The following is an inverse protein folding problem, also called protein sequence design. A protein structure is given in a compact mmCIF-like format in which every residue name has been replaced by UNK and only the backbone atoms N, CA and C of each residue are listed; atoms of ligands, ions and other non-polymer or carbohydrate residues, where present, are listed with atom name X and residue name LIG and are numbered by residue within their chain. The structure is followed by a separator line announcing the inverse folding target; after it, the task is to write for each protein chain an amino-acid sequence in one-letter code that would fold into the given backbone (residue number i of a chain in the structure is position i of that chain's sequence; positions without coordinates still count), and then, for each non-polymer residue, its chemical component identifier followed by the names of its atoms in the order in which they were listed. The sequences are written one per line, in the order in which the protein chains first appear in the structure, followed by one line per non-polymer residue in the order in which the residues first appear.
data_IF_867711198238
#
_entry.id   IF_867711198238
#
_cell.length_a   1.000
_cell.length_b   1.000
_cell.length_c   1.000
_cell.angle_alpha   90.00
_cell.angle_beta   90.00
_cell.angle_gamma   90.00
#
_symmetry.space_group_name_H-M   'P 1'
#
loop_
_entity.id
_entity.type
_entity.pdbx_description
1 polymer ?
#
# COMPACT_ATOMS: atom_id res chain seq x y z
N UNK A 1 20.40 -12.71 -26.75
CA UNK A 1 21.33 -11.82 -25.96
C UNK A 1 21.11 -12.40 -24.67
N UNK A 2 21.75 -12.69 -24.18
CA UNK A 2 23.02 -12.24 -22.93
C UNK A 2 21.88 -11.96 -22.02
N UNK A 3 22.13 -11.93 -20.37
CA UNK A 3 22.46 -12.82 -19.64
C UNK A 3 22.31 -13.64 -18.79
N UNK A 4 22.44 -14.73 -18.47
CA UNK A 4 21.99 -15.44 -17.01
C UNK A 4 23.03 -15.50 -16.26
N UNK A 5 23.09 -14.32 -15.08
CA UNK A 5 23.51 -13.96 -14.52
C UNK A 5 23.76 -15.12 -12.71
N UNK A 6 24.14 -16.35 -13.19
CA UNK A 6 24.92 -17.23 -11.87
C UNK A 6 25.52 -16.77 -11.01
N UNK A 7 24.99 -16.22 -10.01
CA UNK A 7 25.53 -16.13 -8.95
C UNK A 7 26.62 -17.60 -8.13
N UNK A 8 27.41 -17.71 -7.92
CA UNK A 8 28.39 -18.74 -8.07
C UNK A 8 28.50 -17.90 -5.83
N UNK A 9 28.13 -18.60 -5.32
CA UNK A 9 28.47 -19.31 -3.72
C UNK A 9 30.11 -19.13 -3.88
N UNK A 10 31.07 -17.81 -3.51
CA UNK A 10 31.99 -18.35 -3.36
C UNK A 10 32.62 -17.11 -1.79
N UNK A 11 33.08 -17.74 -0.93
CA UNK A 11 33.98 -16.89 0.01
C UNK A 11 33.12 -16.60 1.06
N UNK A 12 33.64 -17.16 2.38
CA UNK A 12 33.25 -16.36 3.85
C UNK A 12 34.22 -15.14 3.55
N UNK A 13 32.97 -13.99 4.03
CA UNK A 13 33.29 -12.27 4.86
C UNK A 13 31.48 -12.44 5.66
N UNK A 14 31.96 -11.68 6.62
CA UNK A 14 30.79 -11.01 7.21
C UNK A 14 29.98 -10.17 6.90
N UNK A 15 28.98 -10.00 5.48
CA UNK A 15 28.07 -8.63 5.06
C UNK A 15 27.04 -9.23 5.37
N UNK A 16 25.52 -9.01 5.67
CA UNK A 16 24.51 -9.15 5.49
C UNK A 16 23.94 -8.31 4.45
N UNK A 17 24.21 -8.83 3.20
CA UNK A 17 23.55 -8.78 2.21
C UNK A 17 22.36 -9.59 2.56
N UNK A 18 21.36 -9.17 2.97
CA UNK A 18 20.10 -9.41 3.15
C UNK A 18 19.78 -8.95 1.39
N UNK A 19 19.31 -10.30 0.82
CA UNK A 19 18.93 -10.49 -0.46
C UNK A 19 17.78 -9.45 -0.20
N UNK A 20 17.66 -8.40 -0.56
CA UNK A 20 16.00 -7.56 -1.07
C UNK A 20 15.63 -8.21 -2.23
N UNK A 21 14.69 -9.52 -1.10
CA UNK A 21 13.04 -10.08 -1.78
C UNK A 21 12.09 -8.71 -1.95
N UNK A 22 12.64 -7.59 -2.03
CA UNK A 22 11.17 -6.50 -2.17
C UNK A 22 10.83 -7.29 -3.37
N UNK A 23 9.04 -7.86 -3.21
CA UNK A 23 8.18 -8.27 -4.45
C UNK A 23 8.40 -6.80 -5.55
N UNK A 24 8.48 -7.46 -6.84
CA UNK A 24 9.35 -6.83 -7.52
C UNK A 24 8.23 -5.53 -8.23
N UNK A 25 7.42 -4.71 -7.93
CA UNK A 25 6.69 -3.52 -7.56
C UNK A 25 6.70 -2.43 -6.62
N UNK A 26 6.79 -1.50 -7.52
CA UNK A 26 6.35 0.18 -6.39
C UNK A 26 6.16 -0.46 -4.90
N UNK A 27 6.48 0.30 -3.70
CA UNK A 27 5.70 0.00 -2.63
C UNK A 27 4.25 0.98 -2.51
N UNK A 28 3.77 1.60 -3.38
CA UNK A 28 2.59 2.57 -3.46
C UNK A 28 1.98 1.63 -4.16
N UNK A 29 2.20 0.57 -5.37
CA UNK A 29 1.52 -0.90 -5.92
C UNK A 29 1.47 -1.56 -4.77
N UNK A 30 2.07 -2.30 -4.02
CA UNK A 30 1.56 -3.06 -2.81
C UNK A 30 1.10 -2.49 -1.77
N UNK A 31 1.10 -1.39 -1.48
CA UNK A 31 0.16 -0.44 -0.78
C UNK A 31 -1.39 -0.32 -1.04
N UNK A 32 -1.72 -0.19 -2.43
CA UNK A 32 -2.91 0.10 -3.23
C UNK A 32 -3.45 -1.13 -3.08
N UNK A 33 -3.10 -2.34 -3.33
CA UNK A 33 -3.26 -3.79 -3.77
C UNK A 33 -3.56 -4.12 -1.78
N UNK A 34 -3.16 -4.17 -0.84
CA UNK A 34 -3.41 -4.73 0.40
C UNK A 34 -4.16 -3.70 0.71
N UNK A 35 -4.37 -1.89 0.78
CA UNK A 35 -5.60 -1.42 1.27
C UNK A 35 -6.60 -1.89 0.43
N UNK A 36 -6.85 -2.45 -0.81
CA UNK A 36 -8.00 -2.16 -1.43
C UNK A 36 -8.79 -3.97 -1.11
N UNK A 37 -7.32 -4.70 -1.01
CA UNK A 37 -7.86 -6.35 -0.28
C UNK A 37 -8.48 -6.09 0.84
N UNK A 38 -8.36 -5.58 1.71
CA UNK A 38 -8.33 -5.35 2.75
C UNK A 38 -9.88 -3.98 3.08
N UNK A 39 -9.56 -3.50 2.51
CA UNK A 39 -11.36 -3.07 2.41
C UNK A 39 -12.37 -3.92 2.06
N UNK A 40 -12.63 -4.89 1.07
CA UNK A 40 -13.61 -5.66 0.62
C UNK A 40 -12.97 -7.22 0.93
N UNK A 41 -12.29 -7.21 1.95
CA UNK A 41 -12.16 -8.77 2.21
C UNK A 41 -13.14 -9.49 2.86
N UNK A 42 -14.17 -8.74 3.46
CA UNK A 42 -15.16 -9.44 4.44
C UNK A 42 -16.51 -9.13 3.64
N UNK A 43 -16.58 -9.23 2.50
CA UNK A 43 -17.27 -8.11 1.41
C UNK A 43 -17.54 -9.22 -0.16
N UNK A 44 -17.48 -10.20 -0.07
CA UNK A 44 -16.85 -10.82 -1.62
C UNK A 44 -18.04 -10.56 -2.95
N UNK A 45 -19.74 -9.79 -2.13
CA UNK A 45 -20.43 -9.48 -3.41
C UNK A 45 -19.36 -7.98 -3.77
N UNK A 46 -19.18 -7.15 -2.73
CA UNK A 46 -18.34 -5.94 -3.40
C UNK A 46 -17.37 -5.90 -3.94
N UNK A 47 -16.84 -7.07 -3.67
CA UNK A 47 -15.26 -7.26 -4.37
C UNK A 47 -15.81 -7.67 -5.95
N UNK A 48 -16.76 -8.12 -5.96
CA UNK A 48 -16.76 -8.54 -7.10
C UNK A 48 -17.41 -7.17 -8.63
N UNK A 49 -18.56 -6.14 -7.31
CA UNK A 49 -18.30 -5.65 -8.14
C UNK A 49 -17.80 -4.52 -8.60
N UNK A 50 -17.40 -3.72 -9.98
CA UNK A 50 -16.50 -3.26 -10.65
C UNK A 50 -16.40 -1.45 -9.92
N UNK A 51 -17.44 -0.88 -9.49
CA UNK A 51 -17.60 0.32 -8.83
C UNK A 51 -16.96 0.51 -7.46
N UNK A 52 -17.25 -0.94 -6.53
CA UNK A 52 -16.83 -0.96 -5.43
C UNK A 52 -15.22 -0.53 -5.73
N UNK A 53 -14.80 -1.33 -6.44
CA UNK A 53 -13.04 -2.00 -6.79
C UNK A 53 -12.92 -0.68 -7.04
N UNK A 54 -13.34 0.13 -7.78
CA UNK A 54 -12.80 1.43 -8.39
C UNK A 54 -12.98 2.55 -7.34
N UNK A 55 -14.11 2.24 -6.24
CA UNK A 55 -14.25 3.20 -5.21
C UNK A 55 -13.23 2.86 -4.58
N UNK A 56 -12.90 1.52 -4.01
CA UNK A 56 -11.58 1.45 -3.10
C UNK A 56 -10.42 1.83 -3.74
N UNK A 57 -10.01 2.12 -5.00
CA UNK A 57 -9.00 2.00 -5.26
C UNK A 57 -8.59 3.72 -5.13
N UNK A 58 -9.79 4.47 -5.11
CA UNK A 58 -9.91 6.10 -5.52
C UNK A 58 -9.22 6.41 -3.93
N UNK A 59 -10.30 5.82 -2.76
CA UNK A 59 -9.84 5.75 -1.71
C UNK A 59 -8.61 5.30 -0.98
N UNK A 60 -8.62 4.27 -1.18
CA UNK A 60 -6.79 3.77 -1.10
C UNK A 60 -5.74 4.91 -1.92
N UNK A 61 -6.20 5.07 -2.89
CA UNK A 61 -5.22 6.10 -3.83
C UNK A 61 -4.60 7.44 -2.61
N UNK A 62 -6.17 7.91 -2.21
CA UNK A 62 -5.98 9.17 -1.59
C UNK A 62 -5.17 8.72 -0.33
N UNK A 63 -5.33 7.54 0.35
CA UNK A 63 -4.68 7.45 1.55
C UNK A 63 -3.21 7.78 1.47
N UNK A 64 -2.79 7.10 0.34
CA UNK A 64 -1.53 6.94 -0.32
C UNK A 64 -0.52 8.82 -0.09
N UNK A 65 -1.56 9.39 -0.64
CA UNK A 65 -1.37 10.88 -0.84
C UNK A 65 -1.14 11.43 0.71
N UNK A 66 -2.42 11.67 1.73
CA UNK A 66 -2.67 12.03 2.39
C UNK A 66 -1.43 11.29 3.46
N UNK A 67 -0.47 9.76 3.32
CA UNK A 67 0.28 9.37 4.42
C UNK A 67 1.47 10.17 4.16
N UNK A 68 1.69 10.22 2.72
CA UNK A 68 3.35 10.92 2.04
C UNK A 68 2.88 12.19 2.59
N UNK A 69 1.62 12.89 3.03
CA UNK A 69 2.21 14.31 3.11
C UNK A 69 1.78 14.69 5.04
N UNK A 70 1.50 13.91 5.49
CA UNK A 70 1.26 13.53 7.02
C UNK A 70 2.60 12.43 8.07
N UNK A 71 3.23 12.04 7.29
CA UNK A 71 4.08 10.95 7.73
C UNK A 71 5.98 12.20 7.82
N UNK A 72 6.33 12.17 7.19
CA UNK A 72 7.73 12.85 6.60
C UNK A 72 7.95 13.31 5.26
N UNK A 73 6.97 12.86 4.39
CA UNK A 73 7.38 13.12 3.16
C UNK A 73 7.38 11.49 2.71
N UNK A 74 7.80 11.69 0.99
CA UNK A 74 7.55 10.19 0.33
C UNK A 74 8.45 9.31 0.63
N UNK A 75 9.88 9.51 1.25
CA UNK A 75 10.74 8.40 1.39
C UNK A 75 10.11 7.55 2.67
N UNK A 76 10.77 8.53 3.57
CA UNK A 76 9.94 8.04 4.97
C UNK A 76 8.78 6.83 5.28
N UNK A 77 7.71 7.44 4.18
CA UNK A 77 6.78 7.12 4.02
C UNK A 77 6.79 5.12 3.51
N UNK A 78 7.30 5.33 2.44
CA UNK A 78 7.19 4.33 1.88
C UNK A 78 8.55 3.19 1.99
N UNK A 79 9.27 4.02 2.66
CA UNK A 79 10.91 3.01 3.96
C UNK A 79 9.72 2.08 4.96
N UNK A 80 8.58 3.07 5.78
CA UNK A 80 7.85 2.54 6.84
C UNK A 80 6.87 1.45 6.68
N UNK A 81 6.30 1.74 5.18
CA UNK A 81 5.12 0.76 4.72
C UNK A 81 6.28 -0.48 4.09
N UNK A 82 7.45 -0.24 3.75
CA UNK A 82 8.49 -1.36 3.51
C UNK A 82 8.55 -2.31 4.45
N UNK A 83 8.83 -1.66 5.63
CA UNK A 83 8.73 -2.30 6.96
C UNK A 83 7.55 -2.99 7.25
N UNK A 84 6.62 -2.59 7.31
CA UNK A 84 5.49 -3.09 7.85
C UNK A 84 5.27 -4.16 6.50
N UNK A 85 5.31 -3.98 5.62
CA UNK A 85 4.93 -5.27 4.72
C UNK A 85 5.51 -6.83 4.75
N UNK A 86 7.05 -5.86 5.46
CA UNK A 86 8.03 -7.51 5.64
C UNK A 86 8.11 -7.88 7.23
N UNK A 87 7.70 -7.21 8.13
CA UNK A 87 7.91 -7.47 9.29
C UNK A 87 6.61 -6.52 10.08
N UNK A 88 5.20 -6.81 9.87
CA UNK A 88 4.18 -6.22 10.79
C UNK A 88 4.39 -6.37 12.04
N UNK A 89 4.93 -6.54 12.81
CA UNK A 89 4.92 -6.67 14.58
C UNK A 89 5.85 -5.87 14.80
N UNK A 90 7.13 -5.31 13.70
CA UNK A 90 7.90 -4.01 13.69
C UNK A 90 7.76 -2.75 13.03
N UNK A 91 6.06 -2.85 12.65
CA UNK A 91 5.63 -1.27 11.88
C UNK A 91 5.79 -0.24 12.75
N UNK A 92 6.39 0.55 12.52
CA UNK A 92 6.22 1.83 13.66
C UNK A 92 4.83 2.35 13.78
N UNK A 93 4.46 2.94 14.82
CA UNK A 93 3.15 2.98 15.71
C UNK A 93 2.73 4.27 14.86
N UNK A 94 3.61 5.31 14.66
CA UNK A 94 3.58 6.38 13.87
C UNK A 94 2.40 6.12 12.67
N UNK A 95 3.40 5.08 11.35
CA UNK A 95 2.62 4.51 10.44
C UNK A 95 1.06 4.43 10.39
N UNK A 96 0.56 3.48 11.55
CA UNK A 96 -0.70 3.09 11.73
C UNK A 96 -1.78 4.36 12.09
N UNK A 97 -1.17 5.15 13.01
CA UNK A 97 -2.14 6.47 13.01
C UNK A 97 -2.15 7.42 11.69
N UNK A 98 -0.98 7.82 11.50
CA UNK A 98 -0.96 8.05 9.90
C UNK A 98 -1.91 8.14 8.87
N UNK A 99 -2.00 6.32 8.74
CA UNK A 99 -2.54 5.52 7.89
C UNK A 99 -4.33 5.64 8.08
N UNK A 100 -4.71 5.03 9.86
CA UNK A 100 -5.89 5.35 9.70
C UNK A 100 -6.58 7.18 9.92
N UNK A 101 -5.66 8.11 10.09
CA UNK A 101 -6.18 9.55 9.72
C UNK A 101 -6.43 9.74 8.73
N UNK A 102 -5.20 9.73 7.59
CA UNK A 102 -5.48 9.62 6.56
C UNK A 102 -6.82 8.86 5.56
N UNK A 103 -6.75 7.69 6.43
CA UNK A 103 -8.47 6.63 5.97
C UNK A 103 -9.58 7.28 6.37
N UNK A 104 -9.82 8.26 7.42
CA UNK A 104 -10.75 8.47 7.64
C UNK A 104 -11.06 10.29 7.02
N UNK A 105 -9.85 10.88 6.51
CA UNK A 105 -9.58 11.55 5.64
C UNK A 105 -10.51 11.49 4.43
N UNK A 106 -9.72 10.62 3.51
CA UNK A 106 -10.11 10.59 2.39
C UNK A 106 -11.29 10.05 2.17
N UNK A 107 -12.33 9.26 3.08
CA UNK A 107 -13.70 8.50 2.79
C UNK A 107 -14.43 10.19 3.22
N UNK A 108 -14.05 10.89 4.34
CA UNK A 108 -15.19 12.24 4.38
C UNK A 108 -14.83 12.75 3.40
N UNK A 109 -13.85 12.75 2.79
CA UNK A 109 -13.74 13.84 1.02
C UNK A 109 -13.97 13.40 0.12
N UNK A 110 -14.45 11.51 -0.27
CA UNK A 110 -14.54 11.47 -1.31
C UNK A 110 -16.23 11.00 -1.39
N UNK A 111 -16.69 10.72 0.24
CA UNK A 111 -18.44 10.25 0.13
C UNK A 111 -19.23 10.90 -0.21
N UNK A 112 -18.77 12.49 -0.28
CA UNK A 112 -19.81 13.30 -0.95
C UNK A 112 -20.20 13.08 -2.41
N UNK A 113 -18.65 13.22 -2.86
CA UNK A 113 -18.20 12.58 -4.54
C UNK A 113 -19.12 11.50 -4.51
N UNK A 114 -19.08 10.64 -3.70
CA UNK A 114 -19.43 9.09 -4.87
C UNK A 114 -21.19 8.94 -4.63
N UNK A 115 -21.12 9.66 -3.77
CA UNK A 115 -23.04 9.70 -3.39
C UNK A 115 -23.45 10.37 -4.80
N UNK A 116 -23.34 12.01 -5.19
CA UNK A 116 -23.29 12.66 -6.50
C UNK A 116 -22.95 11.84 -7.58
N UNK A 117 -22.36 10.70 -7.82
CA UNK A 117 -22.00 9.96 -9.01
C UNK A 117 -22.97 8.99 -8.94
N UNK A 118 -24.01 8.49 -7.84
CA UNK A 118 -25.36 7.56 -8.22
C UNK A 118 -25.75 8.38 -9.08
N UNK A 119 -26.55 7.34 -10.19
CA UNK A 119 -27.90 7.67 -11.30
C UNK A 119 -29.03 7.54 -10.47
N UNK A 120 -29.61 8.76 -10.54
CA UNK A 120 -30.88 8.95 -9.98
C UNK A 120 -32.02 7.86 -10.40
N UNK A 121 -32.72 6.71 -9.63
CA UNK A 121 -33.09 5.78 -10.42
C UNK A 121 -34.47 6.60 -10.72
#
# INVERSE_FOLDING_TARGET
MKKVTLCLVLGALLGLAACDQRPNGSVQKQFAQACVQSALEDHADAASDPRNQETAKQVCGCVYEEGKKNYQGKQSWEEALAVYFATPEKADPKLLRVNDNAIRACVKKLSPKLAASEPKK
#
